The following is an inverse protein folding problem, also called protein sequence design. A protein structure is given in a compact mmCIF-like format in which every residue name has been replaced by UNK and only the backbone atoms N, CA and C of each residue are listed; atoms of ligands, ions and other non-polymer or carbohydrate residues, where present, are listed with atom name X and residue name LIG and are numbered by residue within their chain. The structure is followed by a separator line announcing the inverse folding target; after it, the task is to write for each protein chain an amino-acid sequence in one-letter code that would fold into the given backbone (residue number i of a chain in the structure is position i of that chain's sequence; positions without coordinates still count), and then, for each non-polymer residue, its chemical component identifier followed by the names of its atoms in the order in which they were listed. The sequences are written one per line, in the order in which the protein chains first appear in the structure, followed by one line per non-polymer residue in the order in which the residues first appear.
data_IF_760869754347
#
_entry.id   IF_760869754347
#
_cell.length_a   1.000
_cell.length_b   1.000
_cell.length_c   1.000
_cell.angle_alpha   90.00
_cell.angle_beta   90.00
_cell.angle_gamma   90.00
#
_symmetry.space_group_name_H-M   'P 1'
#
loop_
_entity.id
_entity.type
_entity.pdbx_description
1 polymer ?
#
# COMPACT_ATOMS: atom_id res chain seq x y z
N UNK A 1 12.13 3.97 20.85
CA UNK A 1 12.77 3.01 19.93
C UNK A 1 13.91 2.48 19.86
N UNK A 2 13.83 1.17 20.17
CA UNK A 2 15.56 0.35 19.92
C UNK A 2 15.91 1.25 18.34
N UNK A 3 17.43 1.52 18.65
CA UNK A 3 18.21 2.10 17.22
C UNK A 3 17.97 0.71 16.55
N UNK A 4 18.22 -0.08 16.33
CA UNK A 4 17.95 -1.26 16.09
C UNK A 4 16.58 -1.45 15.03
N UNK A 5 15.29 -1.49 15.54
CA UNK A 5 14.14 -1.58 14.91
C UNK A 5 14.14 -0.32 13.75
N UNK A 6 14.31 0.63 14.06
CA UNK A 6 14.51 1.83 13.46
C UNK A 6 15.22 1.90 12.17
N UNK A 7 16.35 1.47 12.55
CA UNK A 7 17.35 1.39 11.08
C UNK A 7 16.98 0.50 10.49
N UNK A 8 16.14 -1.06 10.69
CA UNK A 8 15.61 -1.89 9.97
C UNK A 8 14.32 -1.49 9.22
N UNK A 9 13.63 -0.53 9.86
CA UNK A 9 12.35 0.04 8.69
C UNK A 9 12.60 0.79 8.17
N UNK A 10 14.20 1.81 8.47
CA UNK A 10 14.95 2.63 7.12
C UNK A 10 14.96 1.54 6.23
N UNK A 11 15.79 0.84 6.59
CA UNK A 11 16.43 -0.38 5.60
C UNK A 11 15.66 -0.61 4.65
N UNK A 12 14.09 -1.04 5.45
CA UNK A 12 13.09 -1.48 4.37
C UNK A 12 12.23 -0.42 3.70
N UNK A 13 12.29 0.68 4.07
CA UNK A 13 11.99 2.29 3.19
C UNK A 13 13.09 2.12 1.77
N UNK A 14 14.17 2.75 2.20
CA UNK A 14 15.53 2.46 1.21
C UNK A 14 14.82 0.95 -0.08
N UNK A 15 14.62 0.09 0.38
CA UNK A 15 14.87 -1.03 -0.15
C UNK A 15 13.58 -0.82 -1.31
N UNK A 16 12.69 -0.84 -0.66
CA UNK A 16 11.05 -0.46 -1.37
C UNK A 16 11.68 0.50 -2.34
N UNK A 17 11.58 1.60 -1.79
CA UNK A 17 12.14 3.09 -2.69
C UNK A 17 12.63 2.87 -3.58
N UNK A 18 14.04 1.95 -3.78
CA UNK A 18 14.32 1.63 -4.94
C UNK A 18 13.78 0.48 -5.70
N UNK A 19 13.32 -0.22 -5.55
CA UNK A 19 12.57 -0.65 -6.01
C UNK A 19 11.55 -0.24 -7.03
N UNK A 20 10.89 0.36 -5.78
CA UNK A 20 9.40 1.20 -6.68
C UNK A 20 9.82 2.42 -7.55
N UNK A 21 11.21 3.01 -7.36
CA UNK A 21 12.05 4.11 -8.37
C UNK A 21 12.19 3.14 -9.78
N UNK A 22 12.27 1.63 -9.76
CA UNK A 22 13.04 1.09 -10.25
C UNK A 22 11.90 0.39 -11.79
N UNK A 23 10.80 0.39 -10.91
CA UNK A 23 9.60 -0.05 -11.75
C UNK A 23 9.28 1.35 -11.93
N UNK A 24 8.80 2.01 -11.50
CA UNK A 24 8.19 3.91 -11.98
C UNK A 24 9.07 4.09 -13.55
N UNK A 25 10.51 3.96 -13.55
CA UNK A 25 11.38 4.52 -14.21
C UNK A 25 11.64 3.62 -15.25
N UNK A 26 10.77 1.96 -14.79
CA UNK A 26 11.10 0.86 -16.28
C UNK A 26 12.78 0.59 -16.32
N UNK A 27 13.41 1.08 -15.23
CA UNK A 27 14.86 0.27 -14.79
C UNK A 27 14.96 -1.49 -15.40
N UNK A 28 15.53 -1.29 -16.66
CA UNK A 28 15.36 -3.23 -16.81
C UNK A 28 15.82 -4.43 -15.85
N UNK A 29 16.90 -3.80 -15.14
CA UNK A 29 17.67 -4.62 -14.30
C UNK A 29 16.73 -4.74 -12.93
N UNK A 30 15.89 -4.49 -12.86
CA UNK A 30 14.91 -3.92 -11.61
C UNK A 30 13.29 -4.80 -11.88
N UNK A 31 12.86 -4.44 -13.33
CA UNK A 31 11.43 -4.83 -14.09
C UNK A 31 11.86 -6.44 -14.35
N UNK A 32 13.48 -6.94 -14.63
CA UNK A 32 13.35 -8.43 -14.68
C UNK A 32 13.32 -9.43 -13.72
N UNK A 33 13.56 -8.49 -12.58
CA UNK A 33 13.41 -9.12 -11.12
C UNK A 33 11.87 -9.85 -11.05
N UNK A 34 10.61 -9.19 -11.66
CA UNK A 34 9.38 -9.26 -11.35
C UNK A 34 9.09 -10.55 -11.97
N UNK A 35 8.70 -11.90 -11.64
CA UNK A 35 8.86 -12.85 -12.08
C UNK A 35 7.43 -13.46 -12.88
N UNK A 36 6.64 -12.83 -13.00
CA UNK A 36 5.08 -13.11 -14.25
C UNK A 36 5.61 -12.20 -15.38
N UNK A 37 5.12 -12.88 -16.45
CA UNK A 37 5.53 -12.46 -17.68
C UNK A 37 4.13 -12.06 -17.89
N UNK A 38 4.22 -11.45 -19.29
CA UNK A 38 3.30 -10.66 -19.54
C UNK A 38 2.84 -9.40 -18.90
N UNK A 39 3.54 -8.85 -18.47
CA UNK A 39 3.65 -7.24 -17.38
C UNK A 39 3.66 -6.51 -18.10
N UNK A 40 2.58 -5.42 -18.27
CA UNK A 40 2.88 -3.96 -19.37
C UNK A 40 3.82 -2.92 -18.39
N UNK A 41 4.06 -1.54 -18.84
CA UNK A 41 4.52 -0.41 -18.12
C UNK A 41 3.63 -0.48 -17.10
N UNK A 42 2.57 -0.05 -17.59
CA UNK A 42 1.16 0.42 -16.33
C UNK A 42 1.78 -0.73 -15.26
N UNK A 43 1.13 -1.91 -15.26
CA UNK A 43 1.44 -2.85 -14.33
C UNK A 43 2.55 -2.71 -13.45
N UNK A 44 3.85 -1.88 -13.79
CA UNK A 44 4.83 -1.61 -13.20
C UNK A 44 4.82 -0.42 -12.61
N UNK A 45 4.15 0.56 -13.14
CA UNK A 45 3.59 1.73 -12.30
C UNK A 45 2.97 1.35 -11.11
N UNK A 46 1.82 1.04 -11.36
CA UNK A 46 1.01 0.51 -10.65
C UNK A 46 2.02 -0.64 -8.53
N UNK A 47 2.73 -1.51 -9.51
CA UNK A 47 3.16 -2.29 -8.36
C UNK A 47 4.16 -1.07 -7.87
N UNK A 48 4.77 0.07 -8.24
CA UNK A 48 5.49 1.21 -7.93
C UNK A 48 4.79 1.87 -7.45
N UNK A 49 3.64 1.98 -7.59
CA UNK A 49 2.52 3.13 -6.93
C UNK A 49 2.23 2.77 -4.93
N UNK A 50 2.03 1.46 -5.11
CA UNK A 50 1.61 0.27 -4.05
C UNK A 50 2.82 0.42 -2.61
N UNK A 51 4.36 0.51 -3.63
CA UNK A 51 5.83 0.38 -3.03
C UNK A 51 5.77 1.77 -2.10
N UNK A 52 5.73 3.15 -3.01
CA UNK A 52 5.75 4.08 -2.70
C UNK A 52 4.97 4.37 -1.75
N UNK A 53 3.52 4.04 -1.79
CA UNK A 53 2.58 3.82 -0.54
C UNK A 53 3.12 3.60 0.45
N UNK A 54 3.47 1.92 0.97
CA UNK A 54 4.02 1.63 1.90
C UNK A 54 5.54 2.40 2.47
N UNK A 55 6.44 2.46 1.53
CA UNK A 55 7.13 3.84 2.23
C UNK A 55 6.81 5.01 2.24
N UNK A 56 5.81 5.89 2.20
CA UNK A 56 4.82 6.26 3.17
C UNK A 56 4.52 6.21 4.22
N UNK A 57 4.01 5.33 4.37
CA UNK A 57 3.22 5.16 5.96
C UNK A 57 4.13 4.61 6.47
N UNK A 58 5.50 3.99 6.46
CA UNK A 58 6.50 3.28 7.29
C UNK A 58 7.62 4.52 7.37
N UNK A 59 7.65 5.09 6.82
CA UNK A 59 8.44 6.70 6.98
C UNK A 59 7.40 7.78 7.85
N UNK A 60 5.97 7.48 7.95
CA UNK A 60 5.34 8.77 8.46
C UNK A 60 5.52 8.09 9.89
N UNK A 61 5.53 6.67 10.14
CA UNK A 61 5.63 5.94 11.46
C UNK A 61 7.05 6.75 12.77
N UNK A 62 8.47 6.57 11.32
CA UNK A 62 9.35 6.51 11.74
C UNK A 62 9.89 8.48 12.14
N UNK A 63 9.31 9.29 11.09
CA UNK A 63 9.04 10.80 11.30
C UNK A 63 8.51 11.15 12.59
N UNK A 64 7.24 10.67 12.91
CA UNK A 64 6.39 10.77 14.06
C UNK A 64 6.56 10.19 15.45
N UNK A 65 7.65 9.31 15.18
CA UNK A 65 7.79 8.36 16.19
C UNK A 65 6.33 7.47 16.91
N UNK A 66 5.53 7.55 16.00
CA UNK A 66 4.16 6.96 16.25
C UNK A 66 3.96 5.00 15.32
N UNK A 67 4.84 4.47 16.56
CA UNK A 67 5.28 3.09 15.82
C UNK A 67 4.16 1.59 16.40
N UNK A 68 2.94 2.24 17.14
CA UNK A 68 2.13 1.76 16.90
C UNK A 68 1.55 1.56 16.13
N UNK A 69 1.23 2.65 14.98
CA UNK A 69 1.08 2.56 13.49
C UNK A 69 1.44 1.44 12.78
N UNK A 70 2.59 0.85 13.18
CA UNK A 70 3.25 -0.33 12.20
C UNK A 70 2.20 -1.26 12.08
N UNK A 71 1.55 -1.52 13.18
CA UNK A 71 0.28 -2.67 13.28
C UNK A 71 -0.19 -3.23 12.05
N UNK A 72 -0.70 -1.88 11.30
CA UNK A 72 -1.46 -1.21 10.69
C UNK A 72 -0.28 -1.98 9.42
N UNK A 73 0.47 -1.52 9.25
CA UNK A 73 1.23 -2.19 7.84
C UNK A 73 1.49 -3.55 7.88
N UNK A 74 2.36 -3.68 9.11
CA UNK A 74 2.40 -5.04 9.74
C UNK A 74 1.47 -6.25 8.65
N UNK A 75 0.06 -6.16 9.35
CA UNK A 75 -1.22 -6.77 9.18
C UNK A 75 -1.00 -6.05 7.46
N UNK A 76 -1.18 -5.24 6.45
CA UNK A 76 -0.65 -5.28 5.41
C UNK A 76 0.22 -6.34 4.19
N UNK A 77 1.55 -6.24 5.12
CA UNK A 77 2.00 -7.86 4.87
C UNK A 77 2.01 -8.94 5.08
N UNK A 78 1.34 -8.98 6.17
CA UNK A 78 0.92 -10.55 6.67
C UNK A 78 -0.09 -11.22 5.00
N UNK A 79 -0.69 -10.26 4.88
CA UNK A 79 -2.10 -10.53 3.91
C UNK A 79 -1.70 -10.21 2.63
N UNK A 80 -1.03 -9.53 2.25
CA UNK A 80 -0.35 -9.61 0.65
C UNK A 80 0.70 -10.83 0.42
N UNK A 81 1.63 -10.63 1.91
CA UNK A 81 2.65 -11.76 1.46
C UNK A 81 2.48 -13.50 1.39
N UNK A 82 1.53 -13.65 2.51
CA UNK A 82 1.27 -15.40 2.64
C UNK A 82 0.64 -15.71 1.75
N UNK A 83 -0.45 -15.11 0.91
CA UNK A 83 -1.08 -15.54 -0.19
C UNK A 83 -0.65 -15.55 -1.31
N UNK A 84 0.47 -15.03 -1.84
CA UNK A 84 1.73 -14.52 -2.70
C UNK A 84 2.15 -16.05 -2.88
N UNK A 85 2.71 -15.90 -1.66
CA UNK A 85 3.76 -16.99 -1.14
C UNK A 85 3.32 -18.09 -1.98
N UNK A 86 2.58 -18.81 -1.09
CA UNK A 86 1.57 -19.85 -1.76
C UNK A 86 1.34 -20.00 -2.33
N UNK A 87 0.59 -18.81 -3.47
CA UNK A 87 0.56 -18.63 -4.77
C UNK A 87 1.63 -18.92 -6.18
N UNK A 88 2.54 -18.58 -5.37
CA UNK A 88 3.81 -18.89 -6.19
C UNK A 88 4.34 -19.75 -5.70
N UNK A 89 4.11 -20.39 -4.68
CA UNK A 89 4.80 -22.08 -4.35
C UNK A 89 4.04 -22.69 -5.40
N UNK A 90 2.66 -22.53 -5.56
CA UNK A 90 1.74 -23.50 -5.98
C UNK A 90 2.18 -23.44 -7.66
N UNK A 91 1.98 -22.27 -8.30
CA UNK A 91 2.97 -22.38 -9.96
C UNK A 91 4.33 -22.58 -10.14
N UNK A 92 5.06 -22.61 -9.05
CA UNK A 92 6.35 -23.44 -9.28
C UNK A 92 5.90 -24.62 -9.81
N UNK A 93 5.23 -24.92 -8.10
CA UNK A 93 5.27 -27.19 -8.32
C UNK A 93 4.63 -27.44 -9.87
N UNK A 94 3.78 -26.42 -10.58
CA UNK A 94 3.18 -26.53 -12.46
C UNK A 94 4.03 -26.76 -13.41
N UNK A 95 5.51 -26.61 -12.93
CA UNK A 95 6.32 -26.62 -14.17
C UNK A 95 6.64 -24.90 -14.18
N UNK A 96 6.77 -24.80 -13.54
CA UNK A 96 7.95 -22.71 -13.07
C UNK A 96 8.59 -22.99 -12.96
N UNK A 97 9.36 -21.81 -13.46
CA UNK A 97 10.74 -21.41 -12.98
C UNK A 97 11.30 -21.29 -11.84
N UNK A 98 12.88 -21.53 -11.50
CA UNK A 98 13.49 -21.04 -10.38
C UNK A 98 13.24 -19.39 -9.85
N UNK A 99 12.89 -18.70 -11.02
CA UNK A 99 12.71 -17.49 -10.40
C UNK A 99 11.19 -17.35 -9.42
N UNK A 100 10.33 -18.00 -10.22
CA UNK A 100 8.94 -18.24 -8.68
C UNK A 100 9.27 -18.46 -7.63
N UNK A 101 10.28 -19.32 -7.63
CA UNK A 101 10.80 -20.47 -6.14
C UNK A 101 11.66 -19.41 -5.51
N UNK A 102 11.95 -18.39 -6.28
CA UNK A 102 12.84 -17.52 -5.01
C UNK A 102 11.78 -16.14 -5.21
N UNK A 103 10.91 -16.16 -5.88
CA UNK A 103 9.84 -14.75 -5.33
C UNK A 103 9.34 -15.66 -4.29
N UNK A 104 8.81 -16.77 -4.49
CA UNK A 104 8.19 -17.19 -3.14
C UNK A 104 8.87 -17.73 -1.83
N UNK A 105 9.93 -17.76 -2.21
CA UNK A 105 11.04 -17.31 -1.00
C UNK A 105 11.08 -16.14 0.18
N UNK A 106 10.95 -15.06 -1.29
CA UNK A 106 11.31 -13.81 -0.79
C UNK A 106 9.92 -13.21 0.16
N UNK A 107 8.88 -13.60 -0.83
CA UNK A 107 7.39 -13.22 0.02
C UNK A 107 7.41 -13.88 1.07
N UNK A 108 7.44 -15.10 1.28
CA UNK A 108 7.73 -15.86 2.63
C UNK A 108 8.39 -15.24 3.59
N UNK A 109 9.95 -14.48 3.51
CA UNK A 109 10.45 -13.94 4.21
C UNK A 109 9.80 -12.57 4.79
N UNK A 110 9.37 -12.21 3.85
CA UNK A 110 8.49 -10.71 4.14
C UNK A 110 7.69 -11.33 5.10
N UNK A 111 6.50 -11.86 4.90
CA UNK A 111 5.59 -12.25 5.55
C UNK A 111 5.84 -12.71 6.71
N UNK A 112 7.18 -12.95 7.10
CA UNK A 112 7.73 -13.46 8.77
C UNK A 112 8.18 -12.02 9.19
N UNK A 113 8.74 -11.57 8.46
CA UNK A 113 8.90 -9.55 8.59
C UNK A 113 7.36 -9.57 9.24
N UNK A 114 6.68 -9.17 8.57
CA UNK A 114 5.40 -8.39 8.71
C UNK A 114 4.65 -9.07 10.34
N UNK A 115 5.00 -10.36 10.36
CA UNK A 115 4.67 -11.01 11.34
C UNK A 115 5.61 -10.80 12.87
N UNK A 116 6.47 -10.48 12.74
CA UNK A 116 7.43 -10.14 13.86
C UNK A 116 7.59 -8.68 13.73
N UNK A 117 6.69 -7.68 13.16
CA UNK A 117 6.57 -6.25 13.16
C UNK A 117 5.43 -6.55 13.92
N UNK A 118 4.12 -7.25 13.55
CA UNK A 118 2.95 -7.29 14.01
C UNK A 118 2.95 -7.38 15.62
N UNK A 119 3.94 -8.82 16.17
CA UNK A 119 3.85 -8.99 17.57
C UNK A 119 4.90 -8.17 18.43
N UNK A 120 6.07 -7.48 17.69
CA UNK A 120 6.16 -6.32 18.47
C UNK A 120 5.77 -4.95 18.89
N UNK A 121 4.76 -4.60 17.28
CA UNK A 121 4.39 -3.09 17.17
C UNK A 121 2.98 -3.46 18.08
N UNK A 122 2.26 -4.54 17.94
CA UNK A 122 0.99 -4.58 19.12
C UNK A 122 1.52 -4.22 20.53
N UNK A 123 2.78 -4.11 21.10
CA UNK A 123 2.57 -4.14 22.64
C UNK A 123 3.05 -2.77 23.01
N UNK A 124 3.24 -1.90 21.50
CA UNK A 124 3.84 -0.17 21.53
C UNK A 124 2.76 0.32 22.33
N UNK A 125 2.45 1.24 23.15
CA UNK A 125 1.17 2.17 23.98
C UNK A 125 1.50 3.00 22.49
N UNK A 126 0.21 3.84 21.93
CA UNK A 126 0.45 4.80 20.91
C UNK A 126 0.50 6.28 21.59
N UNK A 127 1.51 7.08 21.41
CA UNK A 127 2.00 8.51 21.44
C UNK A 127 0.54 9.48 21.22
N UNK A 128 0.61 9.48 20.14
CA UNK A 128 -0.67 10.16 19.44
C UNK A 128 -2.17 9.83 19.89
N UNK A 129 -2.58 10.30 21.04
CA UNK A 129 -4.00 9.51 21.17
C UNK A 129 -5.09 10.33 20.33
N UNK A 130 -4.73 11.12 19.72
CA UNK A 130 -6.00 12.24 19.27
C UNK A 130 -6.92 11.10 18.57
N UNK A 131 -8.22 11.28 18.27
CA UNK A 131 -9.26 10.91 17.74
C UNK A 131 -9.12 11.13 15.67
N UNK A 132 -9.30 9.93 15.22
CA UNK A 132 -9.00 10.13 13.70
C UNK A 132 -10.00 11.11 13.34
N UNK A 133 -10.12 12.17 12.34
CA UNK A 133 -11.06 13.00 12.00
C UNK A 133 -12.37 12.21 11.73
N UNK A 134 -13.91 12.05 11.69
CA UNK A 134 -14.60 11.48 10.85
C UNK A 134 -15.16 11.40 9.46
N UNK A 135 -14.39 12.30 9.00
CA UNK A 135 -14.68 12.33 7.40
C UNK A 135 -13.17 11.78 6.86
N UNK A 136 -12.24 11.37 7.63
CA UNK A 136 -10.96 10.31 7.67
C UNK A 136 -11.75 8.68 7.64
N UNK A 137 -12.47 8.04 9.04
CA UNK A 137 -12.87 7.44 9.76
C UNK A 137 -14.13 6.38 8.36
N UNK A 138 -14.52 7.51 7.70
CA UNK A 138 -15.88 7.18 6.84
C UNK A 138 -15.10 7.36 5.47
N UNK A 139 -14.11 7.66 4.80
CA UNK A 139 -13.94 7.39 3.86
C UNK A 139 -12.91 5.98 4.18
N UNK A 140 -12.28 5.84 4.86
CA UNK A 140 -11.68 4.67 5.61
C UNK A 140 -12.79 3.38 4.74
N UNK A 141 -13.74 3.72 5.77
CA UNK A 141 -14.81 2.38 5.47
C UNK A 141 -15.29 2.27 4.23
N UNK A 142 -15.51 3.17 3.48
CA UNK A 142 -15.85 3.06 1.94
C UNK A 142 -14.27 2.51 1.11
N UNK A 143 -13.25 3.06 1.75
CA UNK A 143 -12.10 2.11 1.05
C UNK A 143 -11.98 0.63 1.50
N UNK A 144 -12.06 0.67 2.38
CA UNK A 144 -12.37 -0.70 3.05
C UNK A 144 -13.24 -1.51 2.26
N UNK A 145 -14.35 -1.34 2.00
CA UNK A 145 -15.68 -2.19 1.28
C UNK A 145 -14.98 -2.39 -0.28
N UNK A 146 -14.41 -0.83 -1.12
CA UNK A 146 -14.28 -0.76 -2.59
C UNK A 146 -13.25 -2.19 -2.47
N UNK A 147 -12.00 -2.16 -1.62
CA UNK A 147 -10.86 -2.81 -1.65
C UNK A 147 -11.34 -4.41 -1.50
N UNK A 148 -11.89 -4.67 -0.77
CA UNK A 148 -12.55 -5.95 -0.40
C UNK A 148 -13.34 -6.34 -1.45
N UNK A 149 -14.41 -6.00 -2.50
CA UNK A 149 -14.77 -6.01 -3.27
C UNK A 149 -14.25 -6.42 -4.48
N UNK A 150 -13.12 -5.11 -4.96
CA UNK A 150 -12.36 -5.25 -6.23
C UNK A 150 -11.18 -6.53 -5.65
N UNK A 151 -10.69 -6.18 -4.62
CA UNK A 151 -9.81 -7.21 -4.31
C UNK A 151 -10.43 -8.70 -4.27
N UNK A 152 -11.60 -8.51 -3.97
CA UNK A 152 -11.82 -10.50 -4.16
C UNK A 152 -11.96 -10.92 -5.26
N UNK A 153 -13.05 -10.13 -6.05
CA UNK A 153 -13.35 -9.84 -7.36
C UNK A 153 -12.20 -10.64 -8.94
N UNK A 154 -11.09 -9.70 -8.11
CA UNK A 154 -9.61 -10.17 -8.54
C UNK A 154 -9.04 -11.43 -8.23
N UNK A 155 -8.95 -11.61 -6.85
CA UNK A 155 -8.46 -13.12 -6.51
C UNK A 155 -9.65 -14.29 -7.28
N UNK A 156 -10.98 -13.90 -7.46
CA UNK A 156 -11.23 -14.87 -8.08
C UNK A 156 -11.67 -14.49 -9.82
N UNK A 157 -10.54 -14.17 -10.29
CA UNK A 157 -9.72 -14.03 -11.31
C UNK A 157 -11.14 -13.15 -12.58
N UNK A 158 -11.50 -12.01 -12.18
CA UNK A 158 -12.12 -11.32 -12.68
C UNK A 158 -10.93 -10.34 -13.59
N UNK A 159 -10.57 -10.32 -14.54
CA UNK A 159 -9.84 -9.43 -15.07
C UNK A 159 -10.50 -7.89 -15.65
N UNK A 160 -11.51 -7.69 -15.63
CA UNK A 160 -12.15 -6.46 -16.32
C UNK A 160 -12.35 -5.47 -15.18
N UNK A 161 -11.78 -5.46 -13.81
CA UNK A 161 -11.49 -4.33 -12.87
C UNK A 161 -10.32 -3.66 -12.83
N UNK A 162 -9.48 -3.98 -13.15
CA UNK A 162 -8.25 -3.04 -14.15
C UNK A 162 -8.77 -2.26 -15.32
N UNK A 163 -8.46 -1.01 -15.02
CA UNK A 163 -8.37 -0.22 -16.30
C UNK A 163 -7.15 -0.33 -17.50
N UNK A 164 -6.57 -1.83 -17.68
CA UNK A 164 -5.92 -2.38 -18.56
C UNK A 164 -5.85 -3.97 -18.47
N UNK A 165 -5.49 -4.36 -19.69
CA UNK A 165 -5.49 -6.17 -19.75
C UNK A 165 -4.20 -6.08 -19.08
N UNK A 166 -4.29 -7.21 -17.87
CA UNK A 166 -3.77 -8.03 -17.30
C UNK A 166 -3.64 -9.52 -17.43
N UNK A 167 -2.74 -10.07 -17.14
CA UNK A 167 -2.91 -11.96 -16.67
C UNK A 167 -3.46 -12.32 -15.58
N UNK A 168 -4.09 -13.54 -15.80
CA UNK A 168 -4.92 -14.02 -14.73
C UNK A 168 -4.22 -14.23 -13.57
N UNK A 169 -2.82 -14.51 -13.14
CA UNK A 169 -2.09 -14.86 -12.70
C UNK A 169 -1.49 -12.98 -11.61
N UNK A 170 -1.55 -11.83 -12.87
CA UNK A 170 -1.17 -10.35 -11.97
C UNK A 170 -2.56 -10.20 -11.00
N UNK A 171 -3.84 -10.81 -12.10
CA UNK A 171 -5.08 -10.27 -10.99
C UNK A 171 -5.26 -11.03 -9.67
N UNK A 172 -4.76 -12.04 -9.69
CA UNK A 172 -4.99 -12.52 -8.33
C UNK A 172 -3.60 -11.91 -7.29
N UNK A 173 -2.67 -11.17 -7.81
CA UNK A 173 -1.53 -10.80 -7.07
C UNK A 173 -2.11 -9.32 -6.43
N UNK A 174 -2.67 -8.58 -8.09
CA UNK A 174 -3.34 -7.57 -7.50
C UNK A 174 -4.18 -7.52 -6.14
N UNK A 175 -5.54 -8.60 -6.28
CA UNK A 175 -6.50 -8.68 -5.95
C UNK A 175 -5.72 -8.94 -3.93
N UNK A 176 -4.99 -9.65 -4.29
CA UNK A 176 -3.86 -10.00 -2.29
C UNK A 176 -3.46 -8.34 -1.70
N UNK A 177 -2.97 -8.02 -3.54
CA UNK A 177 -2.41 -6.42 -2.93
C UNK A 177 -3.40 -5.50 -2.06
N UNK A 178 -4.75 -5.44 -2.59
CA UNK A 178 -5.66 -4.60 -2.66
C UNK A 178 -6.40 -4.86 -1.15
N UNK A 179 -6.66 -6.42 -1.12
CA UNK A 179 -6.94 -6.92 0.33
C UNK A 179 -5.93 -6.54 1.70
N UNK A 180 -4.89 -6.68 1.57
CA UNK A 180 -3.82 -6.52 2.32
C UNK A 180 -3.61 -4.56 2.80
N UNK A 181 -4.01 -3.59 1.59
CA UNK A 181 -4.65 -2.38 1.76
C UNK A 181 -5.96 -2.47 2.75
N UNK A 182 -7.00 -3.22 2.87
CA UNK A 182 -8.09 -2.95 2.79
C UNK A 182 -7.93 -3.68 4.22
N UNK A 183 -6.89 -4.66 5.26
CA UNK A 183 -6.49 -4.89 6.28
C UNK A 183 -5.68 -3.94 7.00
N UNK A 184 -5.05 -2.82 6.37
CA UNK A 184 -4.54 -1.49 6.43
C UNK A 184 -5.54 -0.76 7.10
N UNK A 185 -6.43 -0.36 6.54
CA UNK A 185 -7.40 0.30 6.39
C UNK A 185 -8.13 -0.05 7.77
N UNK A 186 -8.80 -1.32 7.61
CA UNK A 186 -9.70 -1.39 8.51
C UNK A 186 -9.05 -1.54 9.96
N UNK A 187 -7.76 -1.81 9.83
CA UNK A 187 -7.17 -1.54 11.45
C UNK A 187 -7.45 -0.46 11.92
N UNK A 188 -7.50 0.59 11.28
CA UNK A 188 -7.34 1.67 11.49
C UNK A 188 -9.00 2.85 12.03
N UNK A 189 -9.88 1.54 11.39
CA UNK A 189 -11.14 1.92 11.72
C UNK A 189 -11.69 1.21 13.28
N UNK A 190 -10.97 0.23 13.67
CA UNK A 190 -10.90 -0.53 14.33
C UNK A 190 -10.19 -0.05 16.15
N UNK A 191 -8.84 0.81 15.32
CA UNK A 191 -8.31 1.85 16.40
C UNK A 191 -7.99 2.93 16.00
N UNK A 192 -9.57 3.54 16.08
CA UNK A 192 -9.38 5.15 15.31
C UNK A 192 -8.38 6.33 16.67
N UNK A 193 -7.31 6.03 16.48
CA UNK A 193 -6.42 7.41 16.74
C UNK A 193 -5.47 7.42 15.51
N UNK A 194 -4.96 8.56 15.36
CA UNK A 194 -4.47 9.50 14.52
C UNK A 194 -2.84 8.77 14.18
N UNK A 195 -2.61 7.93 15.31
CA UNK A 195 -0.98 7.35 15.25
C UNK A 195 -1.43 6.23 14.04
N UNK A 196 -3.01 5.44 13.78
CA UNK A 196 -2.86 4.21 12.85
C UNK A 196 -3.83 5.37 11.69
N UNK A 197 -4.07 6.66 10.89
CA UNK A 197 -4.51 7.09 10.28
C UNK A 197 -3.82 8.12 9.62
N UNK A 198 -2.54 8.40 10.33
CA UNK A 198 -1.64 9.54 9.87
C UNK A 198 -0.82 9.08 8.40
N UNK A 199 -0.17 7.53 8.92
CA UNK A 199 0.78 6.83 7.96
C UNK A 199 -0.24 6.25 6.69
N UNK A 200 -1.78 5.71 6.92
CA UNK A 200 -2.39 5.68 6.35
C UNK A 200 -3.01 6.60 5.03
N UNK A 201 -3.11 8.10 5.56
CA UNK A 201 -3.28 8.98 4.56
C UNK A 201 -1.65 8.88 3.87
N UNK A 202 -0.87 9.66 4.28
CA UNK A 202 0.88 9.21 4.08
C UNK A 202 0.80 8.70 2.60
N UNK A 203 0.86 7.12 2.67
CA UNK A 203 0.36 6.26 1.71
C UNK A 203 -0.36 6.30 0.81
N UNK A 204 -1.86 6.92 1.00
CA UNK A 204 -2.95 7.04 0.19
C UNK A 204 -2.29 8.14 -0.66
N UNK A 205 -1.82 9.29 -0.33
CA UNK A 205 -1.31 9.99 -1.22
C UNK A 205 0.11 10.03 -1.79
N UNK A 206 0.71 9.00 -1.63
CA UNK A 206 2.34 8.64 -2.38
C UNK A 206 1.62 7.76 -3.45
N UNK A 207 0.61 6.78 -3.15
CA UNK A 207 -0.13 5.70 -4.30
C UNK A 207 -0.75 7.23 -5.17
N UNK A 208 -1.73 7.86 -5.02
CA UNK A 208 -2.41 8.76 -5.79
C UNK A 208 -1.68 9.47 -6.97
N UNK A 209 -0.45 10.15 -6.25
CA UNK A 209 0.53 11.17 -6.90
C UNK A 209 1.03 10.27 -8.23
N UNK A 210 1.45 8.59 -7.47
CA UNK A 210 1.98 8.03 -8.86
C UNK A 210 1.16 7.70 -9.76
N UNK A 211 -0.20 7.48 -9.60
CA UNK A 211 -1.25 7.12 -10.38
C UNK A 211 -1.44 8.08 -11.36
N UNK A 212 -2.15 9.20 -10.83
CA UNK A 212 -3.12 10.24 -11.35
C UNK A 212 -2.25 10.78 -12.96
N UNK A 213 -0.55 10.96 -13.24
CA UNK A 213 0.02 11.51 -14.23
C UNK A 213 -0.44 9.96 -15.34
N UNK A 214 0.07 9.28 -15.13
CA UNK A 214 -0.55 7.91 -15.72
C UNK A 214 -1.66 7.94 -16.20
N UNK A 215 -2.96 7.94 -15.17
CA UNK A 215 -3.97 7.50 -15.84
C UNK A 215 -4.49 8.83 -16.54
N UNK A 216 -4.25 9.67 -16.11
CA UNK A 216 -4.80 10.98 -17.13
C UNK A 216 -4.57 10.62 -18.68
N UNK A 217 -2.89 10.43 -18.32
CA UNK A 217 -2.37 10.18 -20.01
C UNK A 217 -2.47 9.30 -21.06
N UNK A 218 -3.48 8.28 -20.38
CA UNK A 218 -3.95 7.41 -20.78
C UNK A 218 -5.45 6.92 -20.92
N UNK A 219 -6.21 8.04 -20.88
CA UNK A 219 -7.91 8.66 -20.89
C UNK A 219 -7.97 8.53 -22.62
N UNK A 220 -7.06 8.78 -23.07
CA UNK A 220 -7.47 8.85 -24.36
C UNK A 220 -7.12 7.68 -25.71
N UNK A 221 -6.78 6.67 -25.12
CA UNK A 221 -5.96 5.37 -25.17
C UNK A 221 -6.41 4.49 -24.86
N UNK A 222 -7.17 4.23 -24.13
CA UNK A 222 -7.91 3.25 -23.13
C UNK A 222 -9.28 2.56 -23.94
N UNK A 223 -9.29 1.15 -24.12
CA UNK A 223 -10.67 0.87 -25.02
C UNK A 223 -11.58 1.43 -24.39
N UNK A 224 -12.63 1.25 -25.01
CA UNK A 224 -13.63 1.85 -24.45
C UNK A 224 -15.01 1.66 -23.25
N UNK A 225 -14.25 0.11 -23.28
CA UNK A 225 -15.09 -0.97 -22.28
C UNK A 225 -14.28 -0.42 -21.17
N UNK A 226 -13.17 -0.33 -20.91
CA UNK A 226 -12.50 0.24 -19.58
C UNK A 226 -12.16 1.58 -19.53
N UNK A 227 -12.72 2.44 -20.41
CA UNK A 227 -12.70 4.04 -19.69
C UNK A 227 -13.34 3.98 -18.57
N UNK A 228 -14.65 3.30 -18.47
CA UNK A 228 -15.34 3.57 -16.78
C UNK A 228 -14.90 3.61 -16.32
N UNK A 229 -14.37 2.15 -16.24
CA UNK A 229 -13.40 1.68 -14.77
C UNK A 229 -11.97 2.71 -14.70
N UNK A 230 -11.19 3.43 -15.60
CA UNK A 230 -10.58 4.31 -15.90
C UNK A 230 -10.88 5.88 -15.35
N UNK A 231 -12.14 6.34 -15.36
CA UNK A 231 -13.01 7.56 -14.84
C UNK A 231 -13.03 7.23 -13.19
N UNK A 232 -13.69 5.96 -12.89
CA UNK A 232 -14.29 5.78 -11.67
C UNK A 232 -12.69 5.92 -10.90
N UNK A 233 -11.44 5.11 -11.33
CA UNK A 233 -10.31 5.10 -10.29
C UNK A 233 -9.82 6.22 -10.08
N UNK A 234 -9.81 7.51 -11.62
CA UNK A 234 -9.01 9.01 -11.55
C UNK A 234 -9.93 9.02 -10.48
N UNK A 235 -11.69 9.65 -10.34
CA UNK A 235 -12.34 10.47 -9.69
C UNK A 235 -11.86 9.46 -7.97
N UNK A 236 -11.57 8.86 -7.89
CA UNK A 236 -11.41 7.96 -6.17
C UNK A 236 -9.85 8.62 -6.25
N UNK A 237 -8.83 8.38 -7.06
CA UNK A 237 -7.44 9.12 -6.98
C UNK A 237 -7.61 10.52 -6.13
N UNK A 238 -8.34 11.07 -7.14
CA UNK A 238 -8.34 12.55 -6.86
C UNK A 238 -8.87 12.85 -5.58
N UNK A 239 -10.13 12.10 -5.04
CA UNK A 239 -10.85 12.39 -4.17
C UNK A 239 -9.73 12.04 -3.01
N UNK A 240 -9.10 10.77 -2.95
CA UNK A 240 -8.19 10.43 -2.08
C UNK A 240 -6.79 11.26 -1.64
N UNK A 241 -6.62 11.71 -2.86
CA UNK A 241 -5.19 12.14 -2.62
C UNK A 241 -5.37 13.76 -2.08
N UNK A 242 -6.43 14.33 -2.30
CA UNK A 242 -6.96 15.69 -1.68
C UNK A 242 -7.06 15.60 -0.43
N UNK A 243 -8.31 14.67 0.04
CA UNK A 243 -8.50 13.91 1.41
C UNK A 243 -7.03 14.21 1.60
N UNK A 244 -6.12 13.26 1.70
CA UNK A 244 -4.76 12.93 2.37
C UNK A 244 -3.99 13.98 2.54
N UNK A 245 -3.70 15.05 1.49
CA UNK A 245 -3.45 16.15 1.29
C UNK A 245 -4.12 17.15 2.17
N UNK A 246 -5.25 17.55 2.21
CA UNK A 246 -5.89 18.49 3.35
C UNK A 246 -5.36 18.06 5.17
N UNK A 247 -5.33 16.96 5.24
CA UNK A 247 -5.47 15.94 6.56
C UNK A 247 -3.99 16.41 6.96
N UNK A 248 -3.12 16.09 6.27
CA UNK A 248 -1.48 16.07 6.69
C UNK A 248 -0.89 17.17 6.70
N UNK A 249 -0.56 18.55 5.93
CA UNK A 249 -0.97 19.63 5.75
C UNK A 249 -1.61 20.59 5.94
N UNK A 250 -2.61 20.74 6.00
CA UNK A 250 -3.48 22.06 5.87
C UNK A 250 -4.39 21.89 7.62
N UNK A 251 -5.25 20.65 7.47
CA UNK A 251 -6.41 20.83 8.88
C UNK A 251 -5.41 20.71 10.07
N UNK A 252 -5.70 21.87 10.67
CA UNK A 252 -4.70 22.95 12.08
C UNK A 252 -4.49 21.62 13.05
N UNK A 253 -5.49 20.94 13.17
CA UNK A 253 -5.32 19.68 14.31
C UNK A 253 -4.63 18.31 13.86
N UNK A 254 -4.78 18.19 12.64
CA UNK A 254 -3.57 16.62 12.38
C UNK A 254 -2.77 17.27 11.56
N UNK A 255 -2.39 18.00 11.09
CA UNK A 255 -1.08 18.58 10.16
C UNK A 255 0.19 18.11 10.84
N UNK A 256 1.07 17.87 10.36
CA UNK A 256 2.63 17.16 10.03
C UNK A 256 3.54 18.60 11.10
N UNK A 257 3.02 19.79 10.86
CA UNK A 257 3.83 20.85 11.61
C UNK A 257 2.77 22.02 12.22
N UNK A 258 3.70 21.81 13.26
CA UNK A 258 2.90 22.60 14.60
C UNK A 258 2.11 22.18 15.98
N UNK A 259 2.92 20.49 15.34
CA UNK A 259 2.87 19.69 16.95
C UNK A 259 3.50 20.28 18.19
N UNK A 260 4.43 21.10 17.94
CA UNK A 260 5.16 21.95 19.48
C UNK A 260 4.46 22.75 20.30
N UNK A 261 3.08 23.36 19.83
CA UNK A 261 2.19 24.60 20.52
C UNK A 261 1.19 24.49 22.01
N UNK A 262 0.95 22.66 21.65
CA UNK A 262 -0.02 22.69 23.07
C UNK A 262 0.17 21.73 23.94
N UNK A 263 1.74 21.44 24.21
CA UNK A 263 2.16 20.86 25.06
C UNK A 263 2.75 21.80 26.28
N UNK A 264 3.29 22.91 25.99
CA UNK A 264 3.45 23.74 27.34
C UNK A 264 2.52 23.94 28.01
N UNK A 265 1.38 24.17 27.91
CA UNK A 265 0.24 24.69 28.72
C UNK A 265 -0.44 23.80 29.41
N UNK A 266 -0.47 22.60 30.31
CA UNK A 266 -1.25 21.88 30.76
C UNK A 266 -0.28 21.60 31.74
#
# INVERSE_FOLDING_TARGET
MTRLIRNLLILLCAAQAVFAAGFLLQISALTRLWPLPYTTPLSFIFIASIAFAAVASTLWCILTAELAGVAGIALDYILIFVPITIFMAQLAGRGGSSGLTMFAVLCAATAVLGLGLLAWSVRIPPRDVRPTPRLVRSAFAIFVIALIVAGGQMVLKNTGIMPWSISTEATVIYGWMFLGAAAYFAYGIVRPGWYNAGGQLAGFLAYDVVLIVPFVQRLPLVEPELRLNLIIYLVVLIASGALAAYYLFVHAETRLWGRGKSAVSA
#
